data_IF_078768740114
#
_entry.id   IF_078768740114
#
_cell.length_a   1.000
_cell.length_b   1.000
_cell.length_c   1.000
_cell.angle_alpha   90.00
_cell.angle_beta   90.00
_cell.angle_gamma   90.00
#
_symmetry.space_group_name_H-M   'P 1'
#
loop_
_entity.id
_entity.type
_entity.pdbx_description
1 polymer ?
#
# COMPACT_ATOMS: atom_id res chain seq x y z
N UNK A 1 15.86 -23.20 11.62
CA UNK A 1 14.66 -23.15 12.68
C UNK A 1 14.11 -22.00 12.14
N UNK A 2 12.79 -22.42 11.56
CA UNK A 2 11.89 -21.69 11.41
C UNK A 2 11.53 -20.37 12.26
N UNK A 3 12.28 -19.50 12.35
CA UNK A 3 11.83 -17.89 13.35
C UNK A 3 10.22 -18.02 13.23
N UNK A 4 9.78 -17.31 13.98
CA UNK A 4 8.29 -17.19 14.31
C UNK A 4 8.10 -15.68 13.73
N UNK A 5 7.85 -15.64 12.40
CA UNK A 5 7.16 -14.04 12.21
C UNK A 5 6.18 -13.41 12.98
N UNK A 6 5.71 -11.93 13.59
CA UNK A 6 4.82 -11.76 13.93
C UNK A 6 4.60 -10.13 13.18
N UNK A 7 2.88 -9.92 12.97
CA UNK A 7 3.07 -9.18 12.87
C UNK A 7 2.98 -7.97 14.15
N UNK A 8 3.02 -6.69 14.26
CA UNK A 8 2.77 -5.71 14.91
C UNK A 8 2.47 -4.55 14.41
N UNK A 9 1.46 -3.40 15.06
CA UNK A 9 1.14 -2.24 14.97
C UNK A 9 2.05 -1.18 15.53
N UNK A 10 2.38 0.01 15.23
CA UNK A 10 3.59 0.83 15.62
C UNK A 10 3.04 1.46 16.47
N UNK A 11 3.63 1.31 17.57
CA UNK A 11 2.68 1.87 18.79
C UNK A 11 4.02 3.90 19.41
N UNK A 12 3.36 4.22 19.97
CA UNK A 12 4.88 5.20 20.42
C UNK A 12 5.86 4.91 21.22
N UNK A 13 5.84 4.43 21.78
CA UNK A 13 6.76 3.18 22.60
C UNK A 13 7.56 1.81 22.35
N UNK A 14 6.71 1.89 20.74
CA UNK A 14 7.48 0.51 20.12
C UNK A 14 9.71 0.49 19.97
N UNK A 15 10.36 -0.18 20.28
CA UNK A 15 12.07 -0.17 20.13
C UNK A 15 12.03 -0.84 18.88
N UNK A 16 12.54 0.02 17.63
CA UNK A 16 12.91 -0.74 16.38
C UNK A 16 14.00 -1.83 16.71
N UNK A 17 13.53 -2.48 15.41
CA UNK A 17 14.51 -3.12 15.63
C UNK A 17 15.85 -3.62 14.25
N UNK A 18 17.17 -4.12 14.01
CA UNK A 18 17.52 -3.48 13.02
C UNK A 18 16.61 -3.90 11.76
N UNK A 19 16.45 -3.10 10.91
CA UNK A 19 15.96 -2.98 9.61
C UNK A 19 17.05 -2.39 8.18
N UNK A 20 16.98 -3.03 7.40
CA UNK A 20 17.18 -2.32 5.81
C UNK A 20 16.84 -3.53 4.42
N UNK A 21 16.07 -2.45 3.85
CA UNK A 21 16.03 -2.76 2.37
C UNK A 21 16.36 -2.49 1.48
N UNK A 22 17.54 -1.76 1.65
CA UNK A 22 18.01 -1.34 0.28
C UNK A 22 17.67 0.09 -0.36
N UNK A 23 16.55 0.48 0.49
CA UNK A 23 16.12 2.20 0.03
C UNK A 23 16.38 3.16 1.30
N UNK A 24 17.11 3.69 1.23
CA UNK A 24 17.16 4.49 2.27
C UNK A 24 16.38 5.78 2.83
N UNK A 25 15.41 6.01 1.48
CA UNK A 25 13.83 6.94 1.88
C UNK A 25 13.05 5.98 2.77
N UNK A 26 12.94 4.92 2.88
CA UNK A 26 12.36 3.38 3.21
C UNK A 26 13.05 3.39 4.91
N UNK A 27 14.03 3.33 4.75
CA UNK A 27 14.77 3.06 6.19
C UNK A 27 14.97 4.13 7.46
N UNK A 28 14.58 5.54 6.56
CA UNK A 28 14.37 6.87 6.93
C UNK A 28 12.99 6.69 7.70
N UNK A 29 12.07 6.85 6.80
CA UNK A 29 10.76 6.32 7.30
C UNK A 29 10.09 5.52 8.33
N UNK A 30 10.94 4.04 8.41
CA UNK A 30 10.17 3.47 9.20
C UNK A 30 11.22 4.02 10.78
N UNK A 31 12.10 3.89 10.68
CA UNK A 31 13.21 4.02 11.92
C UNK A 31 12.78 5.59 12.39
N UNK A 32 12.92 6.81 11.61
CA UNK A 32 12.67 8.18 12.00
C UNK A 32 11.50 8.62 12.09
N UNK A 33 10.83 8.30 10.80
CA UNK A 33 9.47 9.39 10.61
C UNK A 33 8.29 8.99 11.04
N UNK A 34 8.48 7.40 11.09
CA UNK A 34 6.96 6.41 11.44
C UNK A 34 6.26 6.83 12.35
N UNK A 35 6.69 6.99 13.70
CA UNK A 35 6.36 7.33 14.97
C UNK A 35 5.50 8.93 14.90
N UNK A 36 6.13 10.08 14.22
CA UNK A 36 5.73 11.42 13.73
C UNK A 36 4.52 11.02 13.29
N UNK A 37 4.25 10.49 11.93
CA UNK A 37 3.46 9.83 11.32
C UNK A 37 2.20 9.85 12.03
N UNK A 38 2.30 8.28 13.15
CA UNK A 38 1.84 7.66 13.85
C UNK A 38 1.05 8.96 15.08
N UNK A 39 1.86 10.06 15.21
CA UNK A 39 1.53 11.00 16.32
C UNK A 39 0.65 11.53 15.73
N UNK A 40 0.47 12.27 14.64
CA UNK A 40 -0.06 13.03 13.87
C UNK A 40 -1.17 12.66 13.16
N UNK A 41 -1.39 11.54 13.11
CA UNK A 41 -2.54 10.64 12.83
C UNK A 41 -2.59 10.42 11.16
N UNK A 42 -1.45 10.83 10.60
CA UNK A 42 -1.24 10.93 9.11
C UNK A 42 -1.36 9.60 8.15
N UNK A 43 -0.61 8.62 8.95
CA UNK A 43 -0.89 7.06 8.85
C UNK A 43 -0.31 6.20 9.53
N UNK A 44 -0.64 5.08 9.68
CA UNK A 44 -0.58 3.74 10.54
C UNK A 44 0.27 2.99 9.82
N UNK A 45 1.60 2.29 10.76
CA UNK A 45 2.63 1.28 10.09
C UNK A 45 2.12 0.30 10.71
N UNK A 46 3.04 -0.96 10.32
CA UNK A 46 2.53 -2.27 10.38
C UNK A 46 3.70 -2.94 10.58
N UNK A 47 4.38 -3.77 11.08
CA UNK A 47 5.64 -4.30 11.11
C UNK A 47 5.70 -5.63 11.38
N UNK A 48 6.09 -6.21 10.89
CA UNK A 48 6.56 -8.04 10.37
C UNK A 48 8.10 -7.87 11.05
N UNK A 49 8.13 -8.72 11.99
CA UNK A 49 9.64 -9.02 12.59
C UNK A 49 9.62 -10.32 13.48
N UNK A 50 11.08 -10.78 13.14
CA UNK A 50 11.00 -11.81 14.18
C UNK A 50 11.45 -11.63 15.81
N UNK A 51 12.22 -12.29 16.49
CA UNK A 51 12.66 -11.44 17.91
C UNK A 51 13.88 -10.97 18.07
N UNK A 52 14.79 -11.18 16.83
CA UNK A 52 15.76 -9.67 16.91
C UNK A 52 15.99 -8.82 15.75
N UNK A 53 15.27 -8.91 14.72
CA UNK A 53 14.83 -8.06 13.56
C UNK A 53 13.59 -8.07 12.90
N UNK A 54 13.52 -6.72 12.37
CA UNK A 54 12.67 -6.31 11.34
C UNK A 54 12.46 -7.02 9.73
N UNK A 55 11.41 -7.68 9.59
CA UNK A 55 11.29 -8.46 8.56
C UNK A 55 11.04 -7.33 7.17
N UNK A 56 9.79 -6.94 7.49
CA UNK A 56 9.50 -5.90 6.58
C UNK A 56 8.18 -4.91 7.43
N UNK A 57 7.61 -3.71 6.91
CA UNK A 57 6.63 -3.11 7.01
C UNK A 57 5.76 -2.38 5.88
N UNK A 58 4.57 -2.35 6.32
CA UNK A 58 3.90 -1.32 5.34
C UNK A 58 3.34 -0.18 6.46
N UNK A 59 2.89 1.04 5.25
CA UNK A 59 1.69 2.24 6.42
C UNK A 59 0.77 2.78 5.66
N UNK A 60 0.07 2.56 6.15
CA UNK A 60 -1.38 3.03 5.32
C UNK A 60 -2.14 3.95 5.55
N UNK A 61 -2.27 4.91 4.79
CA UNK A 61 -3.69 6.55 5.07
C UNK A 61 -4.64 6.61 4.61
N UNK A 62 -5.61 7.20 4.98
CA UNK A 62 -6.80 7.60 3.88
C UNK A 62 -6.60 8.17 2.46
N UNK A 63 -7.60 7.71 1.65
CA UNK A 63 -6.99 8.36 0.10
C UNK A 63 -8.37 8.07 -0.47
N UNK A 64 -8.82 8.35 -1.71
CA UNK A 64 -9.38 8.30 -2.61
C UNK A 64 -9.17 7.68 -3.80
N UNK A 65 -10.05 7.11 -4.74
CA UNK A 65 -9.28 6.82 -6.57
C UNK A 65 -10.30 8.37 -6.81
N UNK A 66 -10.22 9.39 -7.90
CA UNK A 66 -11.03 10.46 -7.96
C UNK A 66 -10.40 10.50 -9.70
N UNK A 67 -11.47 11.09 -10.17
CA UNK A 67 -11.80 11.83 -11.95
C UNK A 67 -10.34 12.45 -12.37
N UNK A 68 -10.08 13.06 -11.67
CA UNK A 68 -8.73 14.15 -11.36
C UNK A 68 -7.27 13.36 -11.61
N UNK A 69 -7.17 12.02 -10.93
CA UNK A 69 -6.08 11.21 -10.77
C UNK A 69 -6.02 9.89 -11.88
N UNK A 70 -7.02 9.99 -12.44
CA UNK A 70 -7.29 9.24 -13.45
C UNK A 70 -7.60 9.31 -15.19
N UNK A 71 -7.25 8.66 -15.76
CA UNK A 71 -7.22 8.84 -17.14
C UNK A 71 -9.22 8.49 -17.41
N UNK A 72 -9.41 9.32 -18.63
CA UNK A 72 -10.43 9.32 -19.04
C UNK A 72 -11.22 7.42 -19.22
N UNK A 73 -10.50 6.64 -19.82
CA UNK A 73 -10.85 5.21 -19.98
C UNK A 73 -10.75 4.48 -18.51
N UNK A 74 -9.93 4.38 -17.69
CA UNK A 74 -10.00 4.17 -16.44
C UNK A 74 -11.04 4.68 -15.64
N UNK A 75 -11.47 5.92 -15.60
CA UNK A 75 -12.44 6.34 -14.91
C UNK A 75 -13.52 5.99 -15.25
N UNK A 76 -13.77 5.61 -16.48
CA UNK A 76 -15.32 5.05 -16.87
C UNK A 76 -15.27 3.29 -16.50
N UNK A 77 -14.25 2.92 -16.33
CA UNK A 77 -14.16 1.34 -15.82
C UNK A 77 -14.69 1.40 -14.27
N UNK A 78 -13.96 2.16 -13.72
CA UNK A 78 -14.03 2.55 -12.16
C UNK A 78 -15.61 2.83 -12.26
N UNK A 79 -16.39 3.94 -13.30
CA UNK A 79 -17.70 4.20 -12.50
C UNK A 79 -18.87 3.18 -12.51
N UNK A 80 -18.28 1.97 -13.65
CA UNK A 80 -18.82 0.82 -13.81
C UNK A 80 -19.33 -0.10 -12.56
N UNK A 81 -18.34 0.19 -11.66
CA UNK A 81 -18.27 -0.60 -10.53
C UNK A 81 -19.47 -0.63 -9.83
N UNK A 82 -19.94 0.60 -9.53
CA UNK A 82 -20.87 1.76 -9.20
C UNK A 82 -22.40 1.42 -9.65
N UNK A 83 -23.39 1.03 -9.28
CA UNK A 83 -24.86 1.10 -9.78
C UNK A 83 -25.21 2.54 -9.24
N UNK A 84 -25.68 3.03 -9.53
CA UNK A 84 -26.33 4.35 -9.73
C UNK A 84 -25.17 5.46 -9.02
N UNK A 85 -24.15 5.69 -9.73
CA UNK A 85 -23.14 6.79 -9.09
C UNK A 85 -23.53 7.62 -9.92
N UNK A 86 -24.85 8.69 -9.23
CA UNK A 86 -25.07 10.11 -8.81
C UNK A 86 -23.55 10.82 -8.83
N UNK A 87 -23.09 10.84 -10.17
CA UNK A 87 -21.73 11.69 -10.89
C UNK A 87 -20.98 12.24 -9.26
N UNK A 88 -20.40 10.70 -8.51
CA UNK A 88 -19.25 11.03 -7.61
C UNK A 88 -18.20 11.16 -8.20
N UNK A 89 -16.99 12.56 -7.94
CA UNK A 89 -16.01 12.51 -8.61
C UNK A 89 -15.20 11.99 -7.89
N UNK A 90 -15.35 10.75 -7.02
CA UNK A 90 -14.16 10.14 -6.41
C UNK A 90 -14.92 9.18 -5.41
N UNK A 91 -14.14 8.33 -4.66
CA UNK A 91 -14.37 7.00 -4.19
C UNK A 91 -13.62 6.71 -2.86
N UNK A 92 -14.08 5.96 -1.62
CA UNK A 92 -12.82 6.35 -0.52
C UNK A 92 -12.01 4.71 -1.27
N UNK A 93 -10.46 5.27 -0.73
CA UNK A 93 -9.71 4.42 -0.92
C UNK A 93 -8.75 4.22 0.51
N UNK A 94 -7.95 3.41 0.87
CA UNK A 94 -6.89 3.37 1.47
C UNK A 94 -5.68 3.32 0.50
N UNK A 95 -4.63 4.57 1.00
CA UNK A 95 -3.00 4.23 0.46
C UNK A 95 -2.28 3.70 0.91
N UNK A 96 -1.67 2.55 0.15
CA UNK A 96 -0.01 2.06 0.53
C UNK A 96 0.96 3.26 0.73
N UNK A 97 1.45 3.81 1.48
CA UNK A 97 2.27 4.81 1.70
C UNK A 97 3.86 4.47 1.49
N UNK A 98 4.01 3.35 2.24
CA UNK A 98 5.45 2.84 2.06
C UNK A 98 5.12 0.98 2.44
N UNK A 99 5.90 0.43 2.09
CA UNK A 99 6.26 -1.15 1.93
C UNK A 99 7.82 -0.98 1.61
N UNK A 100 8.22 -1.98 2.89
CA UNK A 100 9.85 -2.47 2.49
C UNK A 100 10.21 -3.46 3.06
N UNK A 101 10.70 -4.46 2.17
CA UNK A 101 11.40 -5.81 2.54
C UNK A 101 12.52 -5.77 2.89
N UNK A 102 13.31 -6.51 3.93
CA UNK A 102 14.67 -6.37 4.61
C UNK A 102 15.58 -7.15 3.26
N UNK A 103 16.37 -6.67 3.30
CA UNK A 103 17.16 -7.04 2.21
C UNK A 103 17.78 -8.65 2.18
N UNK A 104 17.73 -9.13 3.37
CA UNK A 104 17.98 -10.67 3.92
C UNK A 104 16.45 -11.76 4.02
N UNK A 105 15.45 -11.17 3.43
CA UNK A 105 14.37 -11.31 3.63
C UNK A 105 13.40 -11.83 2.14
N UNK A 106 14.54 -10.80 0.86
CA UNK A 106 13.85 -10.64 -0.16
C UNK A 106 13.83 -11.80 -1.33
N UNK A 107 12.95 -11.95 -1.89
CA UNK A 107 12.52 -13.39 -2.79
C UNK A 107 11.79 -14.22 -2.00
N UNK A 108 11.30 -13.91 -1.11
CA UNK A 108 10.60 -14.89 -0.07
C UNK A 108 9.17 -14.92 0.04
N UNK A 109 8.38 -14.20 -0.97
CA UNK A 109 7.25 -13.03 -1.56
C UNK A 109 6.74 -12.69 0.13
N UNK A 110 7.30 -12.22 0.74
CA UNK A 110 6.80 -11.58 1.87
C UNK A 110 5.93 -10.07 1.26
N UNK A 111 6.51 -9.50 0.55
CA UNK A 111 5.57 -8.66 -0.31
C UNK A 111 4.48 -8.81 -0.87
N UNK A 112 4.16 -9.76 -1.40
CA UNK A 112 3.16 -10.36 -2.10
C UNK A 112 2.13 -10.59 -0.87
N UNK A 113 2.32 -11.40 0.24
CA UNK A 113 1.69 -11.68 1.36
C UNK A 113 1.26 -10.52 2.22
N UNK A 114 1.87 -9.69 2.23
CA UNK A 114 1.24 -8.13 3.00
C UNK A 114 0.40 -7.85 2.25
N UNK A 115 0.89 -7.67 0.63
CA UNK A 115 -0.41 -6.99 -0.03
C UNK A 115 -1.80 -8.12 0.13
N UNK A 116 -1.61 -9.11 -0.05
CA UNK A 116 -2.66 -10.24 0.24
C UNK A 116 -3.43 -10.00 1.82
N UNK A 117 -2.74 -9.76 2.69
CA UNK A 117 -2.95 -9.14 4.10
C UNK A 117 -3.70 -8.08 3.93
N UNK A 118 -3.41 -6.97 3.32
CA UNK A 118 -3.87 -5.61 3.49
C UNK A 118 -5.06 -5.81 2.84
N UNK A 119 -5.55 -6.37 1.45
CA UNK A 119 -6.59 -6.28 0.99
C UNK A 119 -7.78 -7.12 1.59
N UNK A 120 -7.13 -8.21 2.65
CA UNK A 120 -8.31 -8.93 3.41
C UNK A 120 -8.53 -8.02 4.31
N UNK A 121 -7.28 -6.99 5.09
CA UNK A 121 -7.25 -6.10 6.63
C UNK A 121 -8.95 -5.26 6.02
N UNK A 122 -9.29 -4.85 4.78
CA UNK A 122 -10.21 -3.82 4.44
C UNK A 122 -11.24 -4.40 3.90
N UNK A 123 -11.02 -5.55 3.72
CA UNK A 123 -12.99 -6.19 3.30
C UNK A 123 -13.57 -6.44 4.54
N UNK A 124 -12.39 -7.37 5.33
CA UNK A 124 -13.18 -8.59 6.28
C UNK A 124 -13.76 -7.29 7.79
N UNK A 125 -12.91 -6.26 7.94
CA UNK A 125 -13.50 -5.46 9.22
C UNK A 125 -13.56 -4.10 8.89
N UNK A 126 -14.06 -4.23 7.84
CA UNK A 126 -14.07 -2.52 7.14
C UNK A 126 -14.76 -1.20 7.68
N UNK A 127 -14.10 -0.37 8.70
CA UNK A 127 -14.30 0.34 9.32
C UNK A 127 -15.15 1.49 8.64
N UNK A 128 -14.38 1.92 7.69
CA UNK A 128 -15.56 3.08 6.79
C UNK A 128 -15.41 2.80 5.86
N UNK A 129 -16.12 3.40 4.44
CA UNK A 129 -16.09 2.96 3.27
C UNK A 129 -14.68 2.78 2.92
N UNK A 130 -14.14 1.69 2.46
CA UNK A 130 -13.11 1.37 1.49
C UNK A 130 -13.16 0.91 0.53
N UNK A 131 -13.44 1.36 -0.67
CA UNK A 131 -13.46 0.43 -2.32
C UNK A 131 -12.45 -0.06 -2.98
N UNK A 132 -11.40 0.76 -2.50
CA UNK A 132 -10.01 0.36 -3.44
C UNK A 132 -9.18 0.69 -2.70
N UNK A 133 -7.91 0.00 -2.79
CA UNK A 133 -6.55 0.13 -2.73
C UNK A 133 -5.81 1.04 -3.39
N UNK A 134 -4.54 1.95 -3.21
CA UNK A 134 -3.91 2.43 -4.09
C UNK A 134 -2.30 2.30 -3.80
N UNK A 135 -1.60 3.34 -4.56
CA UNK A 135 -0.18 3.32 -4.44
C UNK A 135 0.37 3.88 -5.18
N UNK A 136 1.28 4.98 -5.28
CA UNK A 136 2.43 5.88 -5.57
C UNK A 136 3.67 4.52 -5.90
N UNK A 137 3.47 3.76 -6.89
CA UNK A 137 4.39 2.91 -7.45
C UNK A 137 5.67 3.78 -7.91
N UNK A 138 7.23 3.03 -7.45
CA UNK A 138 8.22 3.63 -7.94
C UNK A 138 8.18 2.77 -9.15
N UNK A 139 8.81 3.54 -10.28
CA UNK A 139 8.90 2.79 -11.34
C UNK A 139 9.29 1.43 -11.05
N UNK A 140 10.32 1.05 -10.65
CA UNK A 140 10.86 -0.56 -10.59
C UNK A 140 9.58 -1.26 -9.74
N UNK A 141 9.31 -0.56 -9.30
CA UNK A 141 7.75 -1.58 -8.36
C UNK A 141 6.54 -1.89 -9.32
N UNK A 142 6.75 -0.86 -9.90
CA UNK A 142 5.18 -1.32 -11.09
C UNK A 142 5.11 -2.86 -11.26
N UNK A 143 5.98 -3.50 -11.55
CA UNK A 143 5.54 -4.86 -12.16
C UNK A 143 5.13 -5.82 -11.30
N UNK A 144 6.27 -5.77 -9.76
CA UNK A 144 5.64 -6.05 -8.44
C UNK A 144 3.62 -5.97 -8.01
N UNK A 145 3.38 -4.66 -8.41
CA UNK A 145 2.08 -4.46 -7.85
C UNK A 145 1.20 -5.07 -9.25
N UNK A 146 1.38 -4.78 -10.18
CA UNK A 146 0.68 -5.33 -11.59
C UNK A 146 0.61 -6.62 -11.40
N UNK A 147 1.60 -8.02 -10.87
CA UNK A 147 1.46 -9.10 -10.63
C UNK A 147 0.74 -9.33 -9.47
N UNK A 148 0.50 -8.37 -8.02
CA UNK A 148 -0.59 -8.74 -7.78
C UNK A 148 -2.11 -8.02 -7.83
N UNK A 149 -2.16 -8.07 -8.98
CA UNK A 149 -3.61 -7.76 -9.37
C UNK A 149 -4.02 -6.26 -9.42
N UNK A 150 -2.84 -5.36 -8.99
CA UNK A 150 -3.32 -3.81 -9.07
C UNK A 150 -3.23 -3.43 -10.95
N UNK A 151 -3.79 -2.20 -11.04
CA UNK A 151 -4.19 -1.61 -11.96
C UNK A 151 -3.83 0.09 -12.21
N UNK A 152 -2.91 0.27 -13.39
CA UNK A 152 -2.46 1.75 -13.48
C UNK A 152 -3.60 2.32 -13.63
N UNK A 153 -3.88 3.72 -12.38
CA UNK A 153 -4.96 4.77 -12.68
C UNK A 153 -4.94 5.68 -13.81
N UNK A 154 -3.62 6.04 -14.11
CA UNK A 154 -3.73 6.90 -15.03
C UNK A 154 -2.23 5.92 -16.34
N UNK A 155 -2.83 5.87 -17.24
CA UNK A 155 -1.65 5.25 -18.39
C UNK A 155 -0.77 5.92 -19.00
N UNK A 156 -0.75 7.53 -19.07
CA UNK A 156 -0.03 8.38 -19.31
C UNK A 156 0.92 8.88 -18.40
N UNK A 157 0.60 8.59 -17.52
CA UNK A 157 1.84 8.84 -16.37
C UNK A 157 2.85 7.67 -16.26
N UNK A 158 2.34 6.37 -17.06
CA UNK A 158 3.04 5.19 -16.89
C UNK A 158 3.88 4.96 -18.30
N UNK A 159 3.55 6.12 -19.11
CA UNK A 159 4.22 6.10 -20.46
C UNK A 159 5.52 7.62 -19.99
N UNK A 160 4.79 8.18 -19.18
CA UNK A 160 5.72 9.39 -19.17
C UNK A 160 7.11 8.94 -18.59
N UNK A 161 8.61 9.31 -18.58
CA UNK A 161 9.19 8.72 -18.31
C UNK A 161 9.95 9.25 -17.10
N UNK A 162 9.58 10.92 -17.11
CA UNK A 162 9.99 11.74 -16.17
C UNK A 162 9.64 12.01 -15.19
N UNK A 163 8.79 11.04 -14.75
CA UNK A 163 7.86 10.60 -13.41
C UNK A 163 8.53 9.72 -12.75
N UNK A 164 8.95 9.84 -10.98
CA UNK A 164 9.56 8.58 -10.70
C UNK A 164 8.21 7.49 -9.99
N UNK A 165 7.19 7.99 -10.25
CA UNK A 165 6.12 7.43 -9.33
C UNK A 165 4.89 6.98 -10.70
N UNK A 166 4.28 5.93 -10.14
CA UNK A 166 3.18 6.21 -11.53
C UNK A 166 1.97 5.37 -10.11
N UNK A 167 0.85 6.22 -10.61
CA UNK A 167 -0.12 5.62 -9.38
C UNK A 167 -1.10 4.93 -9.95
N UNK A 168 -1.27 3.49 -8.85
CA UNK A 168 -2.22 1.85 -9.17
C UNK A 168 -2.80 2.08 -8.23
N UNK A 169 -4.25 1.37 -8.43
CA UNK A 169 -5.32 0.90 -7.67
C UNK A 169 -5.48 -1.02 -7.90
N UNK A 170 -6.73 -0.57 -6.69
CA UNK A 170 -6.61 -2.23 -6.60
C UNK A 170 -8.12 -1.89 -6.30
N UNK A 171 -9.00 -2.70 -6.73
CA UNK A 171 -10.76 -3.12 -6.66
C UNK A 171 -10.52 -3.94 -5.68
N UNK A 172 -10.82 -3.18 -4.26
CA UNK A 172 -11.49 -4.98 -3.14
C UNK A 172 -12.88 -5.55 -3.51
N UNK A 173 -13.28 -5.14 -4.48
CA UNK A 173 -14.54 -5.95 -4.60
C UNK A 173 -14.64 -7.13 -5.75
N UNK A 174 -13.68 -7.28 -6.12
CA UNK A 174 -13.03 -8.72 -6.31
C UNK A 174 -12.54 -9.81 -5.50
N UNK A 175 -12.84 -9.46 -4.31
CA UNK A 175 -12.72 -10.32 -3.21
C UNK A 175 -13.85 -10.46 -2.65
N UNK A 176 -14.72 -10.25 -3.00
CA UNK A 176 -16.55 -10.66 -2.45
C UNK A 176 -17.06 -10.87 -3.39
N UNK A 177 -16.82 -11.16 -4.60
CA UNK A 177 -17.46 -11.56 -5.67
C UNK A 177 -17.96 -12.99 -5.96
#
# INVERSE_FOLDING_TARGET
MNESMRLVRLTEDYVFKPFDCGNDDLNEFLLSDSKSYLHRLVSVTYIIETDDRTVAFFSVSNDRVSIADSDKATWRKIKKLFPHAKHRGDYPAVKIGRLGVDVNFKGQHIGSDILSFVKRLFVTNNRTGCAFITVDALRSAIPFYINNGFKLLDKSIAEDETKETCPLYYDLFQLIR
#
